data_IF_578966951802
#
_entry.id   IF_578966951802
#
_cell.length_a   1.000
_cell.length_b   1.000
_cell.length_c   1.000
_cell.angle_alpha   90.00
_cell.angle_beta   90.00
_cell.angle_gamma   90.00
#
_symmetry.space_group_name_H-M   'P 1'
#
loop_
_entity.id
_entity.type
_entity.pdbx_description
1 polymer ?
#
# COMPACT_ATOMS: atom_id res chain seq x y z
N UNK A 1 -0.96 11.49 8.57
CA UNK A 1 -1.09 9.94 8.22
C UNK A 1 -1.15 8.72 9.20
N UNK A 2 -2.71 8.16 8.89
CA UNK A 2 -2.68 7.40 9.86
C UNK A 2 -2.97 6.40 9.53
N UNK A 3 -1.85 5.07 9.92
CA UNK A 3 -0.96 4.05 9.85
C UNK A 3 -2.37 3.27 9.52
N UNK A 4 -2.36 2.21 8.77
CA UNK A 4 -3.18 0.90 8.28
C UNK A 4 -3.12 -0.13 8.92
N UNK A 5 -1.81 -0.37 8.83
CA UNK A 5 -1.37 -1.82 8.94
C UNK A 5 0.00 -1.53 9.85
N UNK A 6 1.03 -2.41 10.55
CA UNK A 6 1.92 -2.36 11.17
C UNK A 6 2.32 -4.01 11.17
N UNK A 7 3.62 -4.52 10.96
CA UNK A 7 4.01 -5.51 10.50
C UNK A 7 5.60 -5.67 10.93
N UNK A 8 5.54 -5.82 12.23
CA UNK A 8 6.94 -5.73 12.80
C UNK A 8 7.63 -4.29 12.18
N UNK A 9 8.27 -4.44 11.79
CA UNK A 9 9.51 -3.10 11.60
C UNK A 9 9.03 -2.20 10.79
N UNK A 10 7.85 -2.94 10.06
CA UNK A 10 7.23 -2.21 8.52
C UNK A 10 6.18 -1.46 8.72
N UNK A 11 5.58 -0.28 8.65
CA UNK A 11 4.41 0.83 8.28
C UNK A 11 4.04 0.24 6.96
N UNK A 12 2.77 0.10 6.77
CA UNK A 12 1.60 0.61 5.29
C UNK A 12 0.91 1.66 6.00
N UNK A 13 0.96 2.39 5.15
CA UNK A 13 -0.21 3.15 4.56
C UNK A 13 -0.32 3.86 3.53
N UNK A 14 -1.55 4.88 3.46
CA UNK A 14 -2.01 5.50 2.43
C UNK A 14 -0.64 7.24 2.44
N UNK A 15 -0.51 7.99 1.31
CA UNK A 15 0.23 9.21 1.50
C UNK A 15 -1.09 10.13 1.54
N UNK A 16 -0.93 11.02 2.36
CA UNK A 16 -2.61 11.98 2.30
C UNK A 16 -2.72 12.84 1.07
N UNK A 17 -1.99 13.09 0.21
CA UNK A 17 -1.71 13.53 -0.83
C UNK A 17 -1.37 12.59 -2.13
N UNK A 18 -2.33 12.12 -2.39
CA UNK A 18 -2.06 10.83 -3.75
C UNK A 18 -1.88 11.72 -5.07
N UNK A 19 -2.33 12.70 -5.30
CA UNK A 19 -2.05 13.72 -6.41
C UNK A 19 -3.33 14.06 -6.54
N UNK A 20 -3.49 14.49 -7.87
CA UNK A 20 -4.05 15.18 -9.07
C UNK A 20 -4.07 14.65 -10.68
N UNK A 21 -4.27 13.82 -11.01
CA UNK A 21 -5.47 13.28 -10.90
C UNK A 21 -5.15 12.44 -9.81
N UNK A 22 -6.42 11.84 -9.29
CA UNK A 22 -5.91 10.37 -8.23
C UNK A 22 -5.66 9.58 -8.50
N UNK A 23 -4.52 8.87 -8.15
CA UNK A 23 -4.07 7.48 -8.68
C UNK A 23 -4.75 6.21 -8.46
N UNK A 24 -4.59 5.44 -9.04
CA UNK A 24 -5.12 3.92 -8.47
C UNK A 24 -4.79 3.43 -6.84
N UNK A 25 -5.65 2.68 -6.71
CA UNK A 25 -5.58 2.15 -5.48
C UNK A 25 -4.16 2.05 -4.82
N UNK A 26 -3.56 1.54 -3.89
CA UNK A 26 -1.98 1.65 -3.76
C UNK A 26 -1.98 2.03 -2.22
N UNK A 27 -0.58 1.26 -1.59
CA UNK A 27 -0.22 1.27 -0.54
C UNK A 27 1.23 1.62 -0.45
N UNK A 28 2.32 2.03 0.86
CA UNK A 28 3.31 2.52 0.32
C UNK A 28 3.46 1.57 2.18
N UNK A 29 4.97 1.06 1.96
CA UNK A 29 5.85 0.31 2.67
C UNK A 29 6.93 1.20 3.45
N UNK A 30 7.60 1.54 4.54
CA UNK A 30 8.80 1.63 4.64
C UNK A 30 9.11 1.45 6.28
N UNK A 31 10.41 0.58 6.53
CA UNK A 31 10.71 0.65 7.75
C UNK A 31 10.50 1.46 8.82
N UNK A 32 9.55 1.66 9.87
CA UNK A 32 9.74 2.95 10.67
C UNK A 32 8.75 3.67 10.05
N UNK A 33 8.54 4.70 10.16
CA UNK A 33 7.96 5.82 9.79
C UNK A 33 7.94 6.02 8.13
N UNK A 34 6.97 6.80 7.62
CA UNK A 34 6.95 7.00 6.24
C UNK A 34 8.02 7.86 5.55
N UNK A 35 8.55 7.04 4.89
CA UNK A 35 9.81 7.66 3.66
C UNK A 35 9.43 8.05 2.34
N UNK A 36 9.49 9.11 1.80
CA UNK A 36 9.63 9.21 0.30
C UNK A 36 9.98 8.40 -0.53
N UNK A 37 11.07 7.20 -0.50
CA UNK A 37 11.74 5.88 -0.85
C UNK A 37 10.94 4.77 -0.61
N UNK A 38 9.41 5.30 0.43
CA UNK A 38 8.57 3.95 0.48
C UNK A 38 8.44 2.90 -0.80
N UNK A 39 8.86 1.85 -0.55
CA UNK A 39 7.99 0.86 -1.52
C UNK A 39 6.87 0.73 -1.77
N UNK A 40 6.41 1.05 -2.98
CA UNK A 40 5.14 0.86 -3.68
C UNK A 40 3.92 -0.28 -4.18
N UNK A 41 2.74 -0.98 -3.70
CA UNK A 41 2.34 -1.59 -4.17
C UNK A 41 1.05 -1.69 -4.15
N UNK A 42 0.52 -1.73 -5.41
CA UNK A 42 -0.75 -1.88 -6.06
C UNK A 42 -1.77 -2.81 -5.92
N UNK A 43 -3.14 -2.11 -5.60
CA UNK A 43 -3.80 -3.15 -5.10
C UNK A 43 -4.78 -3.70 -6.36
N UNK A 44 -5.18 -5.16 -6.71
CA UNK A 44 -5.99 -4.99 -8.04
C UNK A 44 -7.10 -5.27 -7.67
N UNK A 45 -8.74 -5.20 -8.42
CA UNK A 45 -9.54 -5.27 -8.27
C UNK A 45 -10.18 -6.38 -7.69
N UNK A 46 -9.06 -7.96 -7.95
CA UNK A 46 -9.54 -9.24 -7.36
C UNK A 46 -8.78 -9.20 -5.82
N UNK A 47 -8.71 -7.94 -5.27
CA UNK A 47 -7.94 -8.33 -3.92
C UNK A 47 -6.22 -9.10 -4.26
N UNK A 48 -5.90 -8.93 -4.95
CA UNK A 48 -4.56 -9.38 -5.26
C UNK A 48 -3.65 -8.35 -4.90
N UNK A 49 -2.11 -8.10 -5.22
CA UNK A 49 -1.52 -6.98 -5.40
C UNK A 49 0.15 -7.59 -6.27
N UNK A 50 0.23 -6.44 -6.83
CA UNK A 50 1.16 -5.99 -7.43
C UNK A 50 2.41 -5.22 -6.93
N UNK A 51 3.69 -5.60 -7.33
CA UNK A 51 4.42 -4.50 -6.75
C UNK A 51 4.97 -3.50 -7.57
N UNK A 52 4.74 -2.54 -7.26
CA UNK A 52 5.22 -0.96 -8.35
C UNK A 52 6.86 -0.96 -8.14
N UNK A 53 7.32 -0.76 -6.71
CA UNK A 53 9.13 -0.31 -6.93
C UNK A 53 9.11 -1.26 -5.73
N UNK A 54 10.65 -1.10 -5.08
CA UNK A 54 11.03 -1.80 -3.83
C UNK A 54 12.10 -0.55 -3.77
N UNK A 55 11.50 0.57 -3.70
CA UNK A 55 12.94 1.56 -3.29
C UNK A 55 12.98 1.81 -1.73
N UNK A 56 12.50 0.91 -0.61
CA UNK A 56 12.81 1.01 0.20
C UNK A 56 13.54 -0.27 0.37
N UNK A 57 14.19 -0.77 -0.60
CA UNK A 57 15.73 -2.07 -0.75
C UNK A 57 14.85 -2.88 0.59
N UNK A 58 13.44 -3.93 0.82
CA UNK A 58 13.09 -4.77 1.18
C UNK A 58 13.16 -5.87 1.16
N UNK A 59 13.98 -6.99 1.66
CA UNK A 59 14.92 -8.05 1.58
C UNK A 59 13.67 -8.89 0.57
N UNK A 60 13.95 -9.27 -0.98
CA UNK A 60 12.60 -10.11 -1.34
C UNK A 60 11.58 -10.90 -0.26
N UNK A 61 12.39 -11.89 0.56
CA UNK A 61 11.46 -12.93 1.35
C UNK A 61 10.35 -12.16 2.06
N UNK A 62 11.24 -11.07 2.60
CA UNK A 62 10.08 -10.21 3.55
C UNK A 62 9.08 -9.68 2.76
N UNK A 63 9.50 -8.98 1.53
CA UNK A 63 8.33 -7.75 0.37
C UNK A 63 7.37 -9.33 0.51
N UNK A 64 7.38 -10.42 -0.08
CA UNK A 64 7.21 -11.39 -0.66
C UNK A 64 5.59 -11.75 0.39
N UNK A 65 6.14 -11.81 1.87
CA UNK A 65 5.64 -12.06 3.03
C UNK A 65 4.31 -10.76 3.49
N UNK A 66 4.94 -9.34 3.17
CA UNK A 66 4.51 -8.63 3.21
C UNK A 66 3.17 -7.94 2.02
N UNK A 67 3.50 -8.67 1.24
CA UNK A 67 2.65 -8.56 0.45
C UNK A 67 1.56 -9.77 0.22
N UNK A 68 1.43 -10.96 0.77
CA UNK A 68 0.41 -11.54 1.37
C UNK A 68 -0.51 -11.17 2.19
N UNK A 69 0.45 -10.35 3.36
CA UNK A 69 -0.34 -10.07 4.44
C UNK A 69 -1.41 -8.88 3.67
N UNK A 70 -0.76 -7.91 2.97
CA UNK A 70 -1.60 -6.80 2.10
C UNK A 70 -3.14 -7.28 1.80
N UNK A 71 -2.56 -8.45 0.77
CA UNK A 71 -3.86 -8.95 0.14
C UNK A 71 -4.82 -9.56 1.00
N UNK A 72 -4.00 -10.33 1.70
CA UNK A 72 -5.63 -11.24 2.57
C UNK A 72 -6.10 -10.03 3.46
N UNK A 73 -5.48 -8.89 3.36
CA UNK A 73 -6.18 -7.52 4.63
C UNK A 73 -6.76 -6.58 3.33
N UNK A 74 -6.99 -7.25 1.73
CA UNK A 74 -7.20 -5.93 0.78
C UNK A 74 -8.82 -5.36 0.97
N UNK A 75 -9.37 -6.10 1.46
CA UNK A 75 -11.05 -5.61 1.15
C UNK A 75 -11.05 -4.43 2.47
N UNK A 76 -10.39 -4.83 3.81
CA UNK A 76 -10.19 -3.22 5.00
C UNK A 76 -9.29 -1.99 4.04
N UNK A 77 -8.46 -1.90 3.52
CA UNK A 77 -7.62 -1.38 2.71
C UNK A 77 -8.63 -0.94 1.48
N UNK A 78 -9.21 -1.43 0.62
CA UNK A 78 -10.35 -0.85 -0.08
C UNK A 78 -11.44 0.16 1.06
N UNK A 79 -11.98 -0.41 2.10
CA UNK A 79 -13.00 0.21 2.27
C UNK A 79 -11.64 1.60 3.22
N UNK A 80 -10.85 1.18 3.38
CA UNK A 80 -10.45 2.43 4.04
C UNK A 80 -9.86 3.51 2.82
N UNK A 81 -9.44 2.94 2.06
CA UNK A 81 -9.37 4.02 0.49
C UNK A 81 -10.65 4.91 0.12
N UNK A 82 -11.84 4.13 0.03
CA UNK A 82 -12.99 4.76 -0.28
C UNK A 82 -13.57 5.36 0.31
N UNK A 83 -13.18 5.44 1.65
CA UNK A 83 -13.74 6.39 2.85
C UNK A 83 -13.01 8.00 3.31
N UNK A 84 -11.59 6.78 2.61
CA UNK A 84 -10.52 8.31 2.78
C UNK A 84 -10.77 9.60 1.80
N UNK A 85 -10.71 8.96 0.38
CA UNK A 85 -10.65 9.57 -0.96
C UNK A 85 -12.09 9.51 -1.90
N UNK A 86 -13.15 8.94 -1.42
CA UNK A 86 -14.51 8.94 -2.16
C UNK A 86 -14.22 8.19 -3.22
N UNK A 87 -13.43 7.93 -4.29
CA UNK A 87 -13.17 7.22 -5.22
C UNK A 87 -12.27 6.32 -5.20
N UNK A 88 -12.45 5.23 -6.28
CA UNK A 88 -11.24 3.95 -6.22
C UNK A 88 -11.22 3.27 -7.68
N UNK A 89 -10.08 3.35 -8.05
CA UNK A 89 -9.57 3.30 -9.68
C UNK A 89 -8.77 1.81 -8.82
N UNK A 90 -8.69 1.72 -10.43
CA UNK A 90 -7.69 0.22 -10.45
C UNK A 90 -6.70 0.15 -11.24
N UNK A 91 -5.48 0.03 -10.90
CA UNK A 91 -4.06 -0.40 -11.87
C UNK A 91 -4.11 -1.88 -12.90
N UNK A 92 -4.41 -1.33 -13.91
CA UNK A 92 -5.09 -2.14 -15.39
C UNK A 92 -6.57 -2.81 -15.05
#
# INVERSE_FOLDING_TARGET
MPQLLRIGPYSIYFWSNEGDPLEPIHVHISEGRAKSTATKIWITSTGNVILSNNNSQIPERILKKLMRMIAANSDDIINEWINRFGEIKYFC
#
